data_IF_132117866667
#
_entry.id   IF_132117866667
#
_cell.length_a   1.000
_cell.length_b   1.000
_cell.length_c   1.000
_cell.angle_alpha   90.00
_cell.angle_beta   90.00
_cell.angle_gamma   90.00
#
_symmetry.space_group_name_H-M   'P 1'
#
loop_
_entity.id
_entity.type
_entity.pdbx_description
1 polymer ?
#
# COMPACT_ATOMS: atom_id res chain seq x y z
N UNK A 1 29.59 21.50 37.76
CA UNK A 1 28.92 21.35 36.31
C UNK A 1 28.87 22.80 35.72
N UNK A 2 29.17 23.02 34.28
CA UNK A 2 28.55 24.68 34.02
C UNK A 2 27.38 24.13 33.33
N UNK A 3 26.34 24.94 33.51
CA UNK A 3 25.00 24.77 33.45
C UNK A 3 24.92 24.64 31.63
N UNK A 4 25.74 25.95 30.92
CA UNK A 4 25.81 25.91 29.61
C UNK A 4 26.15 24.74 29.12
N UNK A 5 27.16 23.80 29.45
CA UNK A 5 27.89 22.47 28.67
C UNK A 5 26.59 21.50 28.77
N UNK A 6 25.66 21.50 29.74
CA UNK A 6 24.61 20.65 29.94
C UNK A 6 23.60 21.12 28.99
N UNK A 7 23.13 22.20 28.92
CA UNK A 7 22.30 22.89 27.63
C UNK A 7 22.45 22.11 26.38
N UNK A 8 23.90 22.55 26.22
CA UNK A 8 24.40 22.29 24.50
C UNK A 8 24.22 20.73 24.55
N UNK A 9 24.30 20.18 25.73
CA UNK A 9 24.08 18.53 25.23
C UNK A 9 23.35 17.86 25.23
N UNK A 10 21.81 18.67 25.84
CA UNK A 10 20.56 18.75 25.82
C UNK A 10 19.88 18.89 24.47
N UNK A 11 20.18 20.31 23.65
CA UNK A 11 19.99 21.13 22.74
C UNK A 11 20.50 20.10 21.58
N UNK A 12 21.60 19.98 21.50
CA UNK A 12 22.39 18.90 20.36
C UNK A 12 21.57 17.49 20.07
N UNK A 13 21.12 17.27 21.50
CA UNK A 13 20.76 15.68 21.44
C UNK A 13 19.05 16.02 20.33
N UNK A 14 18.66 16.93 21.16
CA UNK A 14 17.06 17.64 20.24
C UNK A 14 17.38 17.48 19.19
N UNK A 15 18.20 18.22 18.87
CA UNK A 15 18.21 18.66 17.28
C UNK A 15 18.15 17.57 16.40
N UNK A 16 19.28 16.74 16.90
CA UNK A 16 19.69 15.19 15.92
C UNK A 16 18.47 14.31 16.11
N UNK A 17 17.89 14.51 17.12
CA UNK A 17 16.54 13.56 17.25
C UNK A 17 15.25 14.15 16.16
N UNK A 18 15.30 15.82 15.98
CA UNK A 18 14.40 16.23 14.95
C UNK A 18 14.69 15.95 13.39
N UNK A 19 16.07 15.87 13.49
CA UNK A 19 16.98 15.47 12.32
C UNK A 19 16.33 14.09 11.54
N UNK A 20 16.51 13.37 12.88
CA UNK A 20 16.11 12.01 12.92
C UNK A 20 14.24 11.20 12.34
N UNK A 21 13.73 12.08 12.74
CA UNK A 21 12.52 12.29 13.30
C UNK A 21 11.71 12.54 11.28
N UNK A 22 12.89 13.64 10.80
CA UNK A 22 12.13 14.01 9.57
C UNK A 22 12.91 13.06 8.16
N UNK A 23 13.95 12.95 9.01
CA UNK A 23 14.52 11.49 7.82
C UNK A 23 13.37 10.40 7.56
N UNK A 24 13.44 10.13 8.96
CA UNK A 24 11.99 8.79 8.97
C UNK A 24 10.59 8.78 8.73
N UNK A 25 10.10 10.67 8.71
CA UNK A 25 9.17 11.01 7.50
C UNK A 25 9.73 11.17 6.57
N UNK A 26 9.90 11.71 5.67
CA UNK A 26 10.66 11.39 4.46
C UNK A 26 10.38 9.82 3.80
N UNK A 27 11.33 9.15 4.27
CA UNK A 27 11.27 7.83 4.09
C UNK A 27 9.83 6.90 4.30
N UNK A 28 8.74 7.52 5.03
CA UNK A 28 7.83 6.80 5.00
C UNK A 28 7.03 7.75 3.54
N UNK A 29 7.33 8.88 3.04
CA UNK A 29 6.43 9.38 2.19
C UNK A 29 6.91 8.79 0.83
N UNK A 30 8.35 8.74 0.67
CA UNK A 30 8.84 7.79 -0.28
C UNK A 30 8.59 6.52 -0.22
N UNK A 31 8.20 5.49 0.59
CA UNK A 31 7.67 4.13 0.87
C UNK A 31 6.32 3.79 0.59
N UNK A 32 5.48 4.88 1.00
CA UNK A 32 4.43 5.44 0.32
C UNK A 32 4.44 5.31 -1.21
N UNK A 33 4.86 6.66 -1.80
CA UNK A 33 4.88 6.97 -2.65
C UNK A 33 5.00 5.58 -4.05
N UNK A 34 5.92 5.01 -3.56
CA UNK A 34 6.64 3.57 -4.59
C UNK A 34 5.39 2.79 -4.55
N UNK A 35 5.09 2.57 -3.14
CA UNK A 35 4.21 1.12 -3.09
C UNK A 35 2.33 1.80 -3.90
N UNK A 36 2.22 3.25 -4.17
CA UNK A 36 1.38 3.95 -4.70
C UNK A 36 1.61 4.07 -5.72
N UNK A 37 2.69 3.51 -6.68
CA UNK A 37 2.99 3.78 -8.12
C UNK A 37 3.07 5.32 -8.72
N UNK A 38 3.05 6.14 -7.76
CA UNK A 38 3.37 7.53 -8.32
C UNK A 38 4.79 7.76 -8.18
N UNK A 39 4.97 8.93 -8.77
CA UNK A 39 6.41 9.35 -9.05
C UNK A 39 6.79 9.87 -7.58
N UNK A 40 7.75 9.10 -7.20
CA UNK A 40 8.43 9.23 -5.59
C UNK A 40 8.72 10.89 -5.42
N UNK A 41 9.82 11.75 -6.83
CA UNK A 41 10.01 12.57 -7.63
C UNK A 41 9.30 13.84 -6.74
N UNK A 42 7.97 13.62 -7.49
CA UNK A 42 6.73 14.73 -7.26
C UNK A 42 6.53 14.79 -5.70
N UNK A 43 6.29 13.46 -5.18
CA UNK A 43 5.89 13.39 -3.48
C UNK A 43 7.21 14.42 -2.40
N UNK A 44 8.38 13.87 -2.82
CA UNK A 44 9.07 14.02 -2.15
C UNK A 44 9.28 16.10 -2.11
N UNK A 45 9.03 16.05 -3.64
CA UNK A 45 8.95 17.84 -3.69
C UNK A 45 8.18 18.27 -2.81
N UNK A 46 6.77 17.86 -3.09
CA UNK A 46 5.55 18.50 -2.21
C UNK A 46 5.97 18.44 -0.43
N UNK A 47 6.71 17.14 -0.42
CA UNK A 47 7.05 17.14 1.15
C UNK A 47 8.52 17.98 1.57
N UNK A 48 8.97 18.10 0.61
CA UNK A 48 10.01 19.68 0.79
C UNK A 48 9.39 20.82 0.69
N UNK A 49 8.33 21.27 -0.09
CA UNK A 49 7.98 22.98 -0.40
C UNK A 49 6.60 22.84 1.24
N UNK A 50 6.09 21.57 1.11
CA UNK A 50 4.89 21.98 1.69
C UNK A 50 4.99 21.39 3.56
N UNK A 51 6.25 20.35 3.89
CA UNK A 51 6.22 19.50 5.21
C UNK A 51 5.87 18.09 4.53
N UNK A 52 6.79 17.52 5.36
CA UNK A 52 6.78 15.87 5.19
C UNK A 52 5.04 15.43 5.86
N UNK A 53 4.46 16.33 6.53
CA UNK A 53 3.24 15.32 7.51
C UNK A 53 2.05 15.92 6.09
N UNK A 54 2.23 17.09 5.54
CA UNK A 54 1.22 17.15 4.63
C UNK A 54 1.16 16.77 3.61
N UNK A 55 2.59 16.06 2.72
CA UNK A 55 2.69 15.35 2.11
C UNK A 55 2.27 13.35 2.68
N UNK A 56 2.56 13.56 3.52
CA UNK A 56 1.51 11.88 4.16
C UNK A 56 0.36 12.23 4.05
N UNK A 57 -0.54 13.16 4.64
CA UNK A 57 -1.70 13.39 5.04
C UNK A 57 -2.02 13.76 3.12
N UNK A 58 -1.73 14.05 2.27
CA UNK A 58 -2.02 14.04 1.07
C UNK A 58 -2.04 12.55 0.22
N UNK A 59 -1.00 11.77 0.53
CA UNK A 59 -1.05 10.91 0.25
C UNK A 59 -1.73 9.37 0.73
N UNK A 60 -2.36 10.18 2.02
CA UNK A 60 -3.54 9.08 2.88
C UNK A 60 -4.70 9.08 2.51
N UNK A 61 -4.74 10.69 2.57
CA UNK A 61 -6.16 11.32 1.25
C UNK A 61 -6.99 10.92 -0.10
N UNK A 62 -5.47 11.13 -0.80
CA UNK A 62 -5.30 10.57 -2.11
C UNK A 62 -5.40 9.04 -2.67
N UNK A 63 -5.26 7.80 -1.38
CA UNK A 63 -5.62 6.43 -1.20
C UNK A 63 -4.70 5.63 -2.27
N UNK A 64 -4.68 4.53 -2.21
CA UNK A 64 -4.07 3.65 -3.05
C UNK A 64 -4.56 4.37 -4.70
N UNK A 65 -3.49 3.82 -5.44
CA UNK A 65 -3.81 4.35 -6.79
C UNK A 65 -5.01 3.65 -7.68
N UNK A 66 -5.47 4.08 -8.43
CA UNK A 66 -6.32 3.09 -9.18
C UNK A 66 -5.66 1.44 -9.74
N UNK A 67 -4.29 2.03 -10.07
CA UNK A 67 -3.61 0.60 -11.12
C UNK A 67 -3.17 -0.29 -9.85
N UNK A 68 -3.14 -0.20 -8.36
CA UNK A 68 -2.82 -1.69 -7.99
C UNK A 68 -4.45 -1.99 -7.54
N UNK A 69 -5.06 -1.16 -7.21
CA UNK A 69 -7.06 -1.37 -6.59
C UNK A 69 -7.26 -2.53 -8.33
N UNK A 70 -6.76 -1.81 -9.25
CA UNK A 70 -7.28 -2.74 -10.75
C UNK A 70 -6.68 -4.03 -10.84
N UNK A 71 -5.13 -4.31 -10.05
CA UNK A 71 -4.71 -5.26 -10.28
C UNK A 71 -4.69 -6.58 -9.39
N UNK A 72 -5.32 -5.77 -7.81
CA UNK A 72 -6.00 -6.93 -7.16
C UNK A 72 -7.25 -6.77 -7.59
N UNK A 73 -8.44 -6.35 -8.53
CA UNK A 73 -9.49 -6.33 -8.62
C UNK A 73 -9.42 -7.34 -10.22
N UNK A 74 -8.35 -7.38 -10.70
CA UNK A 74 -8.27 -8.28 -11.69
C UNK A 74 -8.08 -10.08 -11.34
N UNK A 75 -7.17 -10.00 -10.76
CA UNK A 75 -6.80 -11.19 -9.68
C UNK A 75 -8.14 -12.00 -8.51
N UNK A 76 -8.82 -10.95 -8.61
CA UNK A 76 -10.02 -11.42 -8.00
C UNK A 76 -11.15 -11.90 -8.92
N UNK A 77 -11.11 -11.18 -10.17
CA UNK A 77 -12.63 -11.22 -10.89
C UNK A 77 -11.64 -13.11 -11.76
N UNK A 78 -10.43 -13.28 -11.98
CA UNK A 78 -9.73 -14.26 -12.41
C UNK A 78 -10.01 -15.34 -12.01
N UNK A 79 -9.82 -15.14 -10.64
CA UNK A 79 -10.82 -16.39 -9.52
C UNK A 79 -11.68 -17.00 -9.16
N UNK A 80 -12.51 -15.85 -9.16
CA UNK A 80 -14.29 -15.99 -9.52
C UNK A 80 -14.83 -16.69 -10.87
N UNK A 81 -13.93 -16.35 -11.66
CA UNK A 81 -14.32 -16.98 -13.51
C UNK A 81 -13.64 -18.10 -13.22
N UNK A 82 -12.49 -18.92 -13.06
CA UNK A 82 -11.90 -20.31 -12.72
C UNK A 82 -13.07 -20.80 -11.43
N UNK A 83 -13.55 -20.43 -10.59
CA UNK A 83 -14.78 -20.81 -9.47
C UNK A 83 -16.04 -21.06 -10.12
N UNK A 84 -16.30 -20.17 -10.99
CA UNK A 84 -17.64 -20.18 -12.01
C UNK A 84 -17.59 -21.76 -12.75
N UNK A 85 -16.19 -21.68 -13.68
CA UNK A 85 -15.64 -22.78 -14.48
C UNK A 85 -16.07 -24.31 -13.76
N UNK A 86 -15.48 -24.78 -12.57
CA UNK A 86 -15.54 -25.63 -11.98
C UNK A 86 -16.72 -26.13 -11.55
N UNK A 87 -17.88 -24.78 -11.29
CA UNK A 87 -19.24 -25.70 -11.19
C UNK A 87 -20.15 -25.55 -11.87
N UNK A 88 -20.00 -25.15 -13.02
CA UNK A 88 -20.23 -25.68 -14.68
C UNK A 88 -19.99 -26.92 -15.16
N UNK A 89 -18.89 -27.29 -14.81
CA UNK A 89 -18.28 -28.52 -15.12
C UNK A 89 -18.91 -29.73 -14.17
N UNK A 90 -19.09 -29.32 -12.99
CA UNK A 90 -19.12 -30.32 -12.15
C UNK A 90 -20.64 -30.85 -12.37
N UNK A 91 -21.72 -29.63 -12.51
CA UNK A 91 -22.97 -29.64 -12.92
C UNK A 91 -23.02 -30.63 -14.31
N UNK A 92 -22.42 -30.50 -15.13
CA UNK A 92 -22.52 -31.06 -16.44
C UNK A 92 -21.92 -32.92 -16.50
N UNK A 93 -20.94 -33.16 -15.58
CA UNK A 93 -20.40 -34.25 -15.41
C UNK A 93 -21.69 -34.95 -14.23
N UNK A 94 -22.27 -34.50 -13.45
CA UNK A 94 -23.55 -34.85 -12.43
C UNK A 94 -24.69 -35.36 -13.66
N UNK A 95 -24.97 -34.03 -14.63
CA UNK A 95 -26.17 -34.24 -15.32
C UNK A 95 -25.72 -35.73 -15.90
N UNK A 96 -24.61 -36.10 -16.92
CA UNK A 96 -24.41 -37.23 -17.61
C UNK A 96 -24.29 -38.48 -16.74
N UNK A 97 -23.61 -38.67 -15.59
CA UNK A 97 -23.97 -39.49 -14.60
C UNK A 97 -25.45 -40.18 -14.15
N UNK A 98 -26.25 -38.79 -14.42
CA UNK A 98 -27.69 -39.16 -14.00
C UNK A 98 -28.14 -39.78 -15.06
N UNK A 99 -28.34 -39.45 -16.28
CA UNK A 99 -28.73 -39.79 -17.53
C UNK A 99 -28.25 -41.49 -17.65
N UNK A 100 -27.20 -41.44 -17.47
CA UNK A 100 -26.66 -42.93 -17.61
C UNK A 100 -27.00 -44.17 -16.59
N UNK A 101 -27.67 -43.64 -15.65
CA UNK A 101 -28.45 -44.07 -14.35
C UNK A 101 -29.73 -44.77 -14.70
N UNK A 102 -30.74 -44.01 -15.80
CA UNK A 102 -32.12 -43.92 -16.11
C UNK A 102 -32.29 -44.84 -17.07
N UNK A 103 -30.92 -45.35 -17.70
CA UNK A 103 -31.24 -46.16 -19.27
C UNK A 103 -31.11 -47.23 -18.57
N UNK A 104 -30.95 -47.73 -17.57
CA UNK A 104 -30.22 -49.44 -16.80
C UNK A 104 -31.58 -49.50 -16.58
#
# INVERSE_FOLDING_TARGET
MNYFALVDLFGGFFIAWCIIGILVCISIVCRMAKNYGRSVAEWLLIAIFFSPIVAIIGLAALGKTLEKRFEEWEWMETQKRMARKEMDEDNDYMNVSEADLKEV
#
